data_IF_253113434460
#
_entry.id   IF_253113434460
#
_cell.length_a   1.000
_cell.length_b   1.000
_cell.length_c   1.000
_cell.angle_alpha   90.00
_cell.angle_beta   90.00
_cell.angle_gamma   90.00
#
_symmetry.space_group_name_H-M   'P 1'
#
loop_
_entity.id
_entity.type
_entity.pdbx_description
1 polymer ?
#
# COMPACT_ATOMS: atom_id res chain seq x y z
N UNK A 1 30.89 -16.86 -2.51
CA UNK A 1 32.58 -16.48 -2.52
C UNK A 1 32.75 -17.00 -0.88
N UNK A 2 33.89 -17.07 -0.52
CA UNK A 2 34.09 -17.56 0.47
C UNK A 2 35.90 -17.25 0.96
N UNK A 3 36.33 -16.66 1.83
CA UNK A 3 37.38 -16.18 2.28
C UNK A 3 37.51 -14.35 2.33
N UNK A 4 36.36 -13.96 2.67
CA UNK A 4 36.90 -12.39 2.98
C UNK A 4 37.20 -11.93 4.03
N UNK A 5 38.95 -11.32 4.05
CA UNK A 5 39.55 -11.14 5.14
C UNK A 5 39.08 -9.84 6.31
N UNK A 6 39.44 -10.06 7.21
CA UNK A 6 38.86 -8.82 8.28
C UNK A 6 39.72 -7.36 7.87
N UNK A 7 38.51 -7.11 8.11
CA UNK A 7 38.74 -5.38 7.29
C UNK A 7 38.63 -5.15 6.19
N UNK A 8 38.26 -6.07 5.53
CA UNK A 8 37.84 -5.58 4.06
C UNK A 8 35.93 -5.67 4.25
N UNK A 9 35.49 -4.33 3.45
CA UNK A 9 34.34 -4.15 3.74
C UNK A 9 33.56 -4.75 2.27
N UNK A 10 31.98 -5.27 2.23
CA UNK A 10 32.00 -6.24 0.78
C UNK A 10 30.71 -5.14 0.63
N UNK A 11 31.01 -4.80 -0.32
CA UNK A 11 29.78 -4.22 -1.17
C UNK A 11 29.34 -4.62 -2.08
N UNK A 12 27.71 -4.80 -1.88
CA UNK A 12 26.67 -6.04 -2.92
C UNK A 12 26.27 -4.72 -3.56
N UNK A 13 26.02 -4.73 -4.94
CA UNK A 13 25.10 -3.53 -5.76
C UNK A 13 24.23 -4.47 -6.63
N UNK A 14 23.13 -4.12 -6.93
CA UNK A 14 22.16 -4.79 -7.79
C UNK A 14 21.56 -3.47 -8.73
N UNK A 15 21.66 -4.09 -10.25
CA UNK A 15 21.28 -2.74 -11.27
C UNK A 15 20.35 -3.80 -12.09
N UNK A 16 19.23 -2.78 -12.29
CA UNK A 16 18.61 -2.99 -13.37
C UNK A 16 19.04 -1.50 -14.66
N UNK A 17 19.41 -2.69 -15.76
CA UNK A 17 19.49 -1.82 -16.60
C UNK A 17 20.86 -0.49 -16.42
N UNK A 18 21.63 -0.93 -15.56
CA UNK A 18 22.83 -0.02 -15.51
C UNK A 18 22.36 1.73 -14.74
N UNK A 19 20.75 1.84 -14.32
CA UNK A 19 20.55 3.52 -14.38
C UNK A 19 19.69 2.89 -12.85
N UNK A 20 19.68 2.56 -12.19
CA UNK A 20 18.80 2.01 -11.35
C UNK A 20 19.77 1.14 -10.05
N UNK A 21 20.99 1.93 -9.45
CA UNK A 21 21.43 0.80 -8.80
C UNK A 21 21.45 0.93 -7.46
N UNK A 22 21.40 -0.19 -6.18
CA UNK A 22 20.90 -0.38 -5.11
C UNK A 22 22.28 -0.95 -4.48
N UNK A 23 23.15 -0.27 -3.50
CA UNK A 23 24.44 -0.60 -3.34
C UNK A 23 24.00 -0.72 -1.54
N UNK A 24 24.38 -2.03 -1.28
CA UNK A 24 24.69 -1.89 0.56
C UNK A 24 26.06 -2.46 0.53
N UNK A 25 26.51 -1.74 2.25
CA UNK A 25 28.45 -1.95 2.34
C UNK A 25 28.13 -3.23 3.13
N UNK A 26 28.28 -3.79 3.43
CA UNK A 26 28.62 -4.78 4.71
C UNK A 26 29.87 -4.42 5.06
N UNK A 27 30.36 -3.68 6.65
CA UNK A 27 31.40 -3.15 6.94
C UNK A 27 31.87 -4.60 7.72
N UNK A 28 33.46 -4.63 7.60
CA UNK A 28 33.75 -6.37 7.99
C UNK A 28 33.46 -5.68 9.38
N UNK A 29 33.40 -7.23 10.18
CA UNK A 29 33.30 -6.87 11.56
C UNK A 29 34.94 -6.95 12.49
N UNK A 30 35.02 -6.03 13.60
CA UNK A 30 36.54 -6.20 13.82
C UNK A 30 37.27 -7.47 14.83
N UNK A 31 36.15 -8.11 14.82
CA UNK A 31 36.70 -9.75 15.22
C UNK A 31 35.55 -10.40 14.72
N UNK A 32 36.33 -11.87 14.41
CA UNK A 32 35.47 -12.94 14.31
C UNK A 32 35.08 -14.15 15.63
N UNK A 33 35.90 -13.52 16.55
CA UNK A 33 36.14 -14.26 18.08
C UNK A 33 34.65 -14.36 18.77
N UNK A 34 34.57 -13.00 18.73
CA UNK A 34 33.35 -12.04 19.43
C UNK A 34 32.04 -12.51 18.64
N UNK A 35 30.93 -13.83 19.15
CA UNK A 35 29.51 -14.01 18.05
C UNK A 35 28.65 -12.85 18.62
N UNK A 36 29.00 -11.93 19.69
CA UNK A 36 27.88 -11.07 20.22
C UNK A 36 28.48 -9.70 19.56
N UNK A 37 29.33 -9.04 18.58
CA UNK A 37 29.06 -7.92 18.21
C UNK A 37 28.57 -7.62 16.97
N UNK A 38 28.41 -9.02 15.96
CA UNK A 38 27.24 -8.47 15.28
C UNK A 38 25.66 -9.49 16.25
N UNK A 39 24.29 -8.59 15.01
CA UNK A 39 23.33 -9.29 15.43
C UNK A 39 23.11 -10.29 15.01
N UNK A 40 22.62 -11.59 15.67
CA UNK A 40 22.23 -12.82 15.47
C UNK A 40 21.64 -13.07 14.46
N UNK A 41 20.86 -12.24 13.55
CA UNK A 41 19.76 -12.16 12.62
C UNK A 41 20.38 -11.79 11.01
N UNK A 42 20.15 -11.90 9.96
CA UNK A 42 19.80 -11.06 8.87
C UNK A 42 18.83 -10.92 8.20
N UNK A 43 18.86 -9.45 7.73
CA UNK A 43 17.08 -8.33 7.39
C UNK A 43 17.50 -8.58 5.58
N UNK A 44 16.10 -8.66 5.37
CA UNK A 44 16.25 -7.58 3.66
C UNK A 44 15.66 -6.55 3.99
N UNK A 45 15.57 -5.55 3.11
CA UNK A 45 14.98 -4.48 3.25
C UNK A 45 12.81 -4.82 2.72
N UNK A 46 12.61 -3.66 3.25
CA UNK A 46 11.27 -3.91 2.96
C UNK A 46 10.26 -4.33 1.79
N UNK A 47 9.81 -4.96 1.80
CA UNK A 47 9.04 -5.71 0.18
C UNK A 47 7.76 -5.38 0.60
N UNK A 48 7.07 -4.85 -0.58
CA UNK A 48 5.46 -4.82 -1.00
C UNK A 48 5.08 -6.01 -0.40
N UNK A 49 3.74 -6.21 0.25
CA UNK A 49 2.93 -7.51 0.49
C UNK A 49 2.03 -7.59 -0.84
N UNK A 50 1.65 -8.77 -1.44
CA UNK A 50 1.06 -9.26 -2.47
C UNK A 50 -0.11 -9.40 -2.25
N UNK A 51 -0.67 -9.93 -1.04
CA UNK A 51 -1.39 -10.43 -0.34
C UNK A 51 -2.17 -9.36 0.83
N UNK A 52 -1.65 -8.67 1.75
CA UNK A 52 -2.40 -7.42 2.30
C UNK A 52 -1.74 -6.26 1.96
N UNK A 53 -2.63 -5.05 1.09
CA UNK A 53 -2.63 -4.79 0.58
C UNK A 53 -2.00 -3.36 1.84
N UNK A 54 -1.23 -2.00 1.31
CA UNK A 54 -0.61 -1.24 2.61
C UNK A 54 0.33 -1.91 3.16
N UNK A 55 0.65 -3.33 3.53
CA UNK A 55 1.62 -3.73 4.18
C UNK A 55 2.87 -3.87 3.35
N UNK A 56 4.41 -4.25 4.49
CA UNK A 56 5.53 -4.70 3.68
C UNK A 56 5.38 -5.82 4.53
N UNK A 57 6.53 -7.14 3.93
CA UNK A 57 6.95 -8.05 4.55
C UNK A 57 8.47 -7.57 4.29
N UNK A 58 9.05 -8.06 5.77
CA UNK A 58 10.71 -8.49 5.36
C UNK A 58 10.87 -9.78 6.29
N UNK A 59 12.05 -10.23 4.73
CA UNK A 59 12.55 -11.56 5.04
C UNK A 59 13.72 -11.47 5.97
N UNK A 60 13.44 -12.80 7.02
CA UNK A 60 15.22 -12.92 7.98
C UNK A 60 15.29 -13.85 8.21
N UNK A 61 16.56 -14.35 8.46
CA UNK A 61 17.15 -15.53 8.97
C UNK A 61 17.69 -14.84 10.24
N UNK A 62 17.24 -15.98 11.66
CA UNK A 62 17.95 -16.18 12.57
C UNK A 62 19.59 -17.29 12.85
N UNK A 63 20.17 -16.72 13.43
CA UNK A 63 21.17 -18.12 14.10
C UNK A 63 20.75 -18.96 15.39
N UNK A 64 20.91 -20.16 15.04
CA UNK A 64 20.61 -21.33 15.71
C UNK A 64 20.66 -20.85 17.42
N UNK A 65 19.11 -21.19 17.89
CA UNK A 65 18.93 -20.17 19.03
C UNK A 65 18.77 -18.66 19.40
N UNK A 66 18.52 -18.25 18.51
CA UNK A 66 18.54 -16.74 18.98
C UNK A 66 17.08 -16.60 18.54
N UNK A 67 15.97 -15.80 19.34
CA UNK A 67 15.08 -15.63 19.52
C UNK A 67 14.82 -13.90 18.57
N UNK A 68 13.40 -14.07 18.11
CA UNK A 68 13.16 -12.77 17.02
C UNK A 68 12.03 -11.94 18.00
N UNK A 69 11.80 -10.19 18.66
CA UNK A 69 10.77 -9.94 18.76
C UNK A 69 10.71 -8.65 17.86
N UNK A 70 9.50 -8.38 17.44
CA UNK A 70 9.48 -7.57 15.94
C UNK A 70 8.30 -6.46 16.71
N UNK A 71 8.10 -4.63 17.04
CA UNK A 71 7.32 -4.01 17.38
C UNK A 71 5.99 -4.09 16.51
N UNK A 72 5.87 -4.47 15.01
CA UNK A 72 4.46 -4.58 14.51
C UNK A 72 4.76 -5.52 13.71
N UNK A 73 3.47 -5.81 13.16
CA UNK A 73 3.18 -7.14 12.52
C UNK A 73 3.58 -8.67 13.34
N UNK A 74 3.61 -9.58 12.25
CA UNK A 74 4.41 -11.13 12.95
C UNK A 74 5.55 -11.84 12.40
N UNK A 75 6.26 -12.45 12.84
CA UNK A 75 7.19 -12.72 12.65
C UNK A 75 6.52 -14.13 12.84
N UNK A 76 7.16 -14.93 11.82
CA UNK A 76 6.46 -16.07 11.12
C UNK A 76 7.03 -17.01 10.37
N UNK A 77 7.77 -18.32 10.39
CA UNK A 77 8.75 -18.75 9.10
C UNK A 77 9.57 -18.30 8.21
N UNK A 78 10.49 -17.16 9.46
CA UNK A 78 11.49 -16.15 8.49
C UNK A 78 10.88 -15.06 7.85
N UNK A 79 10.07 -14.77 7.73
CA UNK A 79 9.28 -13.51 7.20
C UNK A 79 8.32 -12.45 8.76
N UNK A 80 8.41 -11.72 8.73
CA UNK A 80 7.89 -10.85 9.45
C UNK A 80 6.71 -9.86 8.08
N UNK A 81 5.15 -10.22 8.69
CA UNK A 81 4.72 -10.14 7.75
C UNK A 81 3.48 -8.45 8.69
N UNK A 82 2.76 -8.39 7.47
CA UNK A 82 1.25 -7.38 8.31
C UNK A 82 2.23 -5.65 9.03
N UNK A 83 3.04 -5.50 8.16
CA UNK A 83 3.43 -4.31 8.58
C UNK A 83 2.81 -2.94 7.79
N UNK A 84 3.21 -2.06 8.74
CA UNK A 84 2.27 -0.98 8.22
C UNK A 84 2.76 -0.27 6.71
N UNK A 85 2.42 -0.03 5.91
CA UNK A 85 3.37 1.16 5.22
C UNK A 85 3.40 2.50 5.66
N UNK A 86 4.74 3.06 5.76
CA UNK A 86 4.80 4.54 6.51
C UNK A 86 5.58 4.14 7.58
N UNK A 87 5.48 2.79 8.43
CA UNK A 87 5.75 2.57 9.43
C UNK A 87 7.05 1.87 9.62
N UNK A 88 8.20 2.35 10.41
CA UNK A 88 9.67 1.97 10.52
C UNK A 88 9.13 0.23 11.50
N UNK A 89 10.19 -0.78 10.98
CA UNK A 89 9.83 -1.39 12.14
C UNK A 89 11.02 -1.82 12.93
N UNK A 90 10.73 -2.03 14.15
CA UNK A 90 12.32 -2.64 15.11
C UNK A 90 12.15 -3.64 15.67
N UNK A 91 13.07 -4.38 15.37
CA UNK A 91 13.88 -5.77 15.41
C UNK A 91 14.75 -5.94 16.61
N UNK A 92 14.21 -6.60 17.98
CA UNK A 92 14.75 -6.95 18.80
C UNK A 92 15.59 -8.36 18.73
N UNK A 93 16.25 -8.90 18.54
CA UNK A 93 17.30 -10.24 18.27
C UNK A 93 17.95 -10.55 19.80
N UNK A 94 17.90 -11.53 20.37
CA UNK A 94 18.10 -12.20 21.71
C UNK A 94 18.74 -13.61 21.20
N UNK A 95 20.30 -13.41 21.84
CA UNK A 95 20.87 -15.11 21.73
C UNK A 95 21.47 -14.71 22.82
N UNK A 96 21.14 -16.10 23.71
CA UNK A 96 21.89 -16.73 24.87
C UNK A 96 23.28 -16.59 25.21
N UNK A 97 23.75 -15.80 26.58
CA UNK A 97 24.99 -15.57 26.19
C UNK A 97 25.20 -14.03 25.64
N UNK A 98 24.44 -13.48 24.96
CA UNK A 98 24.99 -12.35 24.58
C UNK A 98 23.78 -10.75 24.91
N UNK A 99 23.93 -9.84 24.92
CA UNK A 99 23.15 -8.61 25.08
C UNK A 99 22.15 -8.50 23.71
N UNK A 100 20.99 -8.61 24.33
CA UNK A 100 19.76 -8.12 23.09
C UNK A 100 20.02 -6.94 21.75
N UNK A 101 20.09 -6.96 20.65
CA UNK A 101 20.35 -5.99 19.68
C UNK A 101 18.89 -5.43 19.25
N UNK A 102 18.88 -4.44 19.14
CA UNK A 102 17.76 -4.01 18.07
C UNK A 102 18.21 -3.15 17.25
N UNK A 103 17.62 -3.71 15.87
CA UNK A 103 17.53 -3.52 14.19
C UNK A 103 16.31 -2.61 13.89
N UNK A 104 16.67 -1.50 13.31
CA UNK A 104 15.88 -0.37 13.12
C UNK A 104 16.12 -0.78 11.21
N UNK A 105 14.95 -1.02 10.84
CA UNK A 105 13.82 -1.19 9.79
C UNK A 105 13.23 0.07 8.72
N UNK A 106 13.84 0.56 8.00
CA UNK A 106 13.40 1.85 7.52
C UNK A 106 12.28 1.50 7.11
N UNK A 107 11.07 2.32 6.91
CA UNK A 107 9.44 1.83 6.77
C UNK A 107 9.70 2.05 5.09
N UNK A 108 8.69 0.71 4.62
CA UNK A 108 8.46 0.07 3.42
C UNK A 108 7.42 1.24 2.73
N UNK A 109 7.76 1.87 1.37
CA UNK A 109 6.46 2.74 0.80
C UNK A 109 5.81 1.72 -0.17
N UNK A 110 4.82 1.02 0.29
CA UNK A 110 3.73 0.41 -0.58
C UNK A 110 2.42 1.23 -0.72
N UNK A 111 2.79 1.72 -1.68
CA UNK A 111 1.49 2.47 -2.44
C UNK A 111 0.62 1.29 -2.14
N UNK A 112 -0.43 2.03 -1.22
CA UNK A 112 -1.99 1.32 -1.70
C UNK A 112 -3.15 1.50 -3.21
N UNK A 113 -2.59 1.04 -4.11
CA UNK A 113 -3.00 1.11 -5.29
C UNK A 113 -4.77 1.61 -4.90
N UNK A 114 -4.39 2.66 -5.43
CA UNK A 114 -5.96 3.42 -6.01
C UNK A 114 -7.15 2.56 -6.42
N UNK A 115 -7.89 2.04 -5.58
CA UNK A 115 -8.86 1.39 -6.03
C UNK A 115 -9.93 2.03 -6.72
N UNK A 116 -10.53 2.39 -7.66
CA UNK A 116 -11.17 3.06 -9.08
C UNK A 116 -12.71 2.38 -8.13
N UNK A 117 -13.56 3.27 -7.45
CA UNK A 117 -14.65 2.39 -6.93
C UNK A 117 -15.66 2.32 -8.73
N UNK A 118 -16.46 1.20 -8.72
CA UNK A 118 -17.45 0.90 -10.04
C UNK A 118 -18.68 1.83 -9.23
N UNK A 119 -19.16 2.85 -10.41
CA UNK A 119 -20.38 3.85 -10.29
C UNK A 119 -20.36 3.70 -11.64
N UNK A 120 -21.94 2.59 -11.86
CA UNK A 120 -22.74 2.76 -12.73
C UNK A 120 -23.87 3.64 -12.62
N UNK A 121 -24.45 4.56 -13.49
CA UNK A 121 -25.79 5.42 -13.53
C UNK A 121 -26.78 4.59 -14.22
N UNK A 122 -28.23 4.57 -13.76
CA UNK A 122 -29.27 4.21 -14.99
C UNK A 122 -29.91 5.00 -15.79
N UNK A 123 -30.38 4.47 -16.90
CA UNK A 123 -31.42 5.88 -17.51
C UNK A 123 -32.21 6.44 -16.30
N UNK A 124 -32.50 7.58 -16.60
CA UNK A 124 -33.29 8.48 -15.77
C UNK A 124 -34.87 8.52 -15.80
N UNK A 125 -35.69 8.38 -14.79
CA UNK A 125 -36.61 8.18 -14.88
C UNK A 125 -37.73 9.75 -14.39
N UNK A 126 -38.08 10.06 -15.39
CA UNK A 126 -39.10 11.53 -15.36
C UNK A 126 -40.39 11.31 -14.53
N UNK A 127 -40.59 12.29 -13.36
CA UNK A 127 -41.60 12.47 -12.49
C UNK A 127 -42.23 13.79 -12.63
N UNK A 128 -42.37 14.39 -13.94
CA UNK A 128 -43.08 15.33 -14.04
C UNK A 128 -42.24 16.64 -14.00
N UNK A 129 -42.14 17.25 -12.74
CA UNK A 129 -40.91 18.49 -12.91
C UNK A 129 -39.98 18.61 -12.61
N UNK A 130 -39.74 17.10 -12.01
CA UNK A 130 -38.52 16.49 -11.47
C UNK A 130 -38.06 15.06 -12.11
N UNK A 131 -36.82 14.56 -12.04
CA UNK A 131 -36.54 13.26 -12.36
C UNK A 131 -35.70 12.53 -11.43
N UNK A 132 -35.47 11.07 -11.42
CA UNK A 132 -34.83 10.32 -10.59
C UNK A 132 -33.60 9.17 -11.40
N UNK A 133 -32.80 9.21 -11.02
CA UNK A 133 -31.72 8.17 -11.69
C UNK A 133 -31.23 7.43 -10.46
N UNK A 134 -31.31 5.96 -11.05
CA UNK A 134 -30.71 4.78 -9.94
C UNK A 134 -29.28 4.50 -10.18
N UNK A 135 -28.39 4.24 -9.28
CA UNK A 135 -27.03 3.84 -9.45
C UNK A 135 -26.48 2.81 -8.83
N UNK A 136 -25.70 2.46 -9.26
CA UNK A 136 -25.17 1.16 -8.59
C UNK A 136 -23.65 1.48 -8.33
N UNK A 137 -23.38 1.26 -6.92
CA UNK A 137 -21.63 1.85 -6.68
C UNK A 137 -21.44 0.74 -5.79
N UNK A 138 -19.87 0.53 -5.64
CA UNK A 138 -18.80 -0.35 -5.23
C UNK A 138 -19.00 -0.07 -4.02
N UNK A 139 -19.05 1.24 -3.20
CA UNK A 139 -19.15 2.10 -2.14
C UNK A 139 -19.60 3.07 -1.54
N UNK A 140 -19.97 2.64 -0.21
CA UNK A 140 -20.80 3.08 0.45
C UNK A 140 -21.08 5.30 0.85
N UNK A 141 -20.18 6.16 0.15
CA UNK A 141 -20.04 7.32 0.35
C UNK A 141 -20.16 7.43 -1.34
N UNK A 142 -21.88 7.93 -1.71
CA UNK A 142 -21.78 8.50 -2.58
C UNK A 142 -22.68 10.04 -2.56
N UNK A 143 -21.98 11.30 -3.22
CA UNK A 143 -23.13 12.50 -3.19
C UNK A 143 -22.88 12.90 -4.62
N UNK A 144 -24.61 13.35 -4.62
CA UNK A 144 -25.15 14.48 -5.63
C UNK A 144 -24.71 15.80 -5.96
N UNK A 145 -24.52 16.72 -6.67
CA UNK A 145 -24.54 18.02 -6.69
C UNK A 145 -25.83 18.41 -6.64
N UNK A 146 -27.10 17.62 -6.67
CA UNK A 146 -28.84 17.68 -7.37
C UNK A 146 -29.62 16.97 -6.97
N UNK A 147 -30.38 16.62 -6.60
CA UNK A 147 -31.50 15.77 -5.90
C UNK A 147 -31.09 15.54 -4.58
N UNK A 148 -31.63 14.50 -4.23
CA UNK A 148 -31.41 13.87 -2.66
C UNK A 148 -31.01 12.36 -3.01
N UNK A 149 -29.81 11.92 -2.42
CA UNK A 149 -29.38 10.60 -2.41
C UNK A 149 -29.94 9.61 -1.42
N UNK A 150 -31.04 8.75 -1.60
CA UNK A 150 -31.76 7.84 -1.36
C UNK A 150 -31.67 6.49 -1.03
N UNK A 151 -30.81 5.84 -0.78
CA UNK A 151 -30.25 4.25 -0.94
C UNK A 151 -29.66 4.17 -2.24
N UNK A 152 -30.07 3.75 -3.11
CA UNK A 152 -29.41 3.53 -4.73
C UNK A 152 -29.89 4.30 -5.71
N UNK A 153 -30.60 5.32 -5.06
CA UNK A 153 -31.12 5.93 -5.90
C UNK A 153 -30.97 8.03 -6.06
N UNK A 154 -31.11 8.33 -6.90
CA UNK A 154 -31.01 10.07 -6.48
C UNK A 154 -32.10 10.55 -7.01
N UNK A 155 -33.03 11.02 -6.15
CA UNK A 155 -34.88 11.78 -6.42
C UNK A 155 -34.74 13.48 -6.21
N UNK A 156 -35.91 13.93 -6.62
CA UNK A 156 -35.98 14.84 -6.59
C UNK A 156 -35.10 16.07 -7.81
N UNK A 157 -34.10 15.28 -8.41
CA UNK A 157 -33.59 16.23 -9.53
C UNK A 157 -34.42 17.36 -10.38
N UNK A 158 -34.06 18.41 -10.39
CA UNK A 158 -35.06 19.39 -11.40
C UNK A 158 -34.68 18.92 -12.89
N UNK A 159 -35.59 18.84 -13.82
CA UNK A 159 -35.77 18.87 -15.39
C UNK A 159 -34.72 19.78 -15.71
N UNK A 160 -33.88 19.99 -16.72
CA UNK A 160 -32.85 21.18 -17.09
C UNK A 160 -31.57 20.94 -15.91
N UNK A 161 -31.64 20.47 -15.20
CA UNK A 161 -30.23 20.32 -13.85
C UNK A 161 -29.72 19.22 -14.80
N UNK A 162 -28.19 19.65 -14.62
CA UNK A 162 -26.93 17.85 -14.57
C UNK A 162 -26.55 18.02 -13.29
N UNK A 163 -26.93 16.45 -13.82
CA UNK A 163 -26.23 15.91 -11.83
C UNK A 163 -25.16 15.20 -11.99
N UNK A 164 -23.79 15.49 -11.65
CA UNK A 164 -22.63 14.98 -11.05
C UNK A 164 -22.84 14.29 -10.34
N UNK A 165 -22.58 12.93 -9.81
CA UNK A 165 -22.65 11.54 -8.85
C UNK A 165 -21.11 11.73 -8.62
N UNK A 166 -20.48 11.82 -7.43
CA UNK A 166 -19.08 11.55 -6.89
C UNK A 166 -19.61 10.41 -5.89
N UNK A 167 -18.67 8.92 -6.33
CA UNK A 167 -18.38 7.90 -5.46
C UNK A 167 -16.44 8.27 -4.63
N UNK A 168 -16.81 8.48 -3.33
CA UNK A 168 -15.56 8.22 -2.54
C UNK A 168 -15.26 6.68 -2.29
N UNK A 169 -13.95 6.18 -2.59
CA UNK A 169 -13.15 5.23 -2.22
C UNK A 169 -11.81 5.44 -1.23
N UNK A 170 -11.93 5.68 -0.34
CA UNK A 170 -10.38 6.11 0.27
C UNK A 170 -10.32 7.02 0.00
N UNK A 171 -9.17 8.21 0.01
CA UNK A 171 -8.73 9.72 -0.22
C UNK A 171 -9.14 10.19 -1.42
N UNK A 172 -9.34 9.57 -2.50
CA UNK A 172 -9.96 9.90 -4.01
C UNK A 172 -11.19 9.73 -4.09
N UNK A 173 -11.59 11.11 -5.24
CA UNK A 173 -12.89 11.43 -4.86
C UNK A 173 -13.58 11.32 -6.59
N UNK A 174 -14.33 10.56 -7.06
CA UNK A 174 -14.74 10.45 -8.61
C UNK A 174 -15.93 10.90 -8.98
N UNK A 175 -15.55 11.48 -10.15
CA UNK A 175 -17.27 12.39 -9.96
C UNK A 175 -17.30 11.61 -11.75
N UNK A 176 -18.99 11.68 -12.21
CA UNK A 176 -19.44 10.83 -13.15
C UNK A 176 -20.66 11.86 -13.35
N UNK A 177 -21.03 12.31 -14.84
CA UNK A 177 -21.83 13.19 -15.10
C UNK A 177 -22.70 12.53 -15.40
N UNK A 178 -24.58 12.24 -15.45
CA UNK A 178 -25.69 11.63 -16.12
C UNK A 178 -25.86 12.94 -17.07
N UNK A 179 -26.32 12.57 -18.21
CA UNK A 179 -26.55 13.77 -19.65
C UNK A 179 -27.88 13.14 -20.07
N UNK A 180 -29.06 14.26 -20.36
CA UNK A 180 -29.94 13.47 -21.46
C UNK A 180 -29.57 14.96 -21.99
N UNK A 181 -29.99 14.28 -23.56
CA UNK A 181 -30.68 14.83 -24.91
C UNK A 181 -29.46 15.29 -25.86
N UNK A 182 -28.75 14.70 -26.97
CA UNK A 182 -28.80 14.41 -27.88
C UNK A 182 -27.73 13.43 -28.47
N UNK A 183 -27.65 12.40 -29.43
CA UNK A 183 -27.27 11.67 -30.30
C UNK A 183 -26.08 11.37 -29.84
N UNK A 184 -25.58 10.36 -29.67
CA UNK A 184 -24.24 9.23 -29.82
C UNK A 184 -23.01 9.71 -30.07
N UNK A 185 -22.45 9.87 -28.69
CA UNK A 185 -21.06 10.02 -28.69
C UNK A 185 -20.52 9.51 -27.71
N UNK A 186 -19.35 8.36 -27.13
CA UNK A 186 -18.02 8.36 -26.63
C UNK A 186 -18.39 8.44 -24.96
N UNK A 187 -18.44 7.80 -23.69
CA UNK A 187 -17.80 8.54 -22.95
C UNK A 187 -16.23 8.64 -23.35
N UNK A 188 -16.16 9.86 -22.61
CA UNK A 188 -14.60 11.06 -22.63
C UNK A 188 -14.33 10.83 -21.04
N UNK A 189 -13.09 9.60 -20.76
CA UNK A 189 -11.94 10.36 -20.39
C UNK A 189 -12.32 10.94 -19.06
N UNK A 190 -12.15 10.18 -17.66
CA UNK A 190 -12.11 10.64 -16.29
C UNK A 190 -10.95 11.54 -16.25
N UNK A 191 -11.17 12.56 -15.41
CA UNK A 191 -10.04 13.50 -15.12
C UNK A 191 -9.53 13.01 -13.45
N UNK A 192 -8.57 12.87 -12.53
CA UNK A 192 -7.78 13.19 -11.68
C UNK A 192 -7.89 14.42 -11.24
N UNK A 193 -8.65 15.11 -10.29
CA UNK A 193 -8.01 15.95 -9.41
C UNK A 193 -7.21 15.95 -8.52
#
# INVERSE_FOLDING_TARGET
MTNIAIGTNVIISASINGSCVSSHTVVSPASCSNVCENPAITLSGPVCSTSAVGTYVVNYTLVSGATIQVSSGTALNGVVSGVASGVPLSVTVSLAGCADKVILVPAGTCAVPCQKPTLTLASPVCNGSTYSVSFYSSVASVTANAGQVVGNSITGIPVGTAVSVTATAGAVVWKYRAWLARLAARFPVQHPI
#
